data_IF_408615233680
#
_entry.id   IF_408615233680
#
_cell.length_a   1.000
_cell.length_b   1.000
_cell.length_c   1.000
_cell.angle_alpha   90.00
_cell.angle_beta   90.00
_cell.angle_gamma   90.00
#
_symmetry.space_group_name_H-M   'P 1'
#
loop_
_entity.id
_entity.type
_entity.pdbx_description
1 polymer ?
#
# COMPACT_ATOMS: atom_id res chain seq x y z
N UNK A 1 -30.00 48.85 -12.94
CA UNK A 1 -28.32 47.60 -13.33
C UNK A 1 -27.29 48.44 -13.61
N UNK A 2 -26.73 48.63 -13.05
CA UNK A 2 -25.00 48.88 -13.20
C UNK A 2 -24.35 48.37 -13.87
N UNK A 3 -23.05 49.29 -14.51
CA UNK A 3 -22.25 48.88 -15.26
C UNK A 3 -21.29 47.84 -14.63
N UNK A 4 -21.25 47.88 -13.64
CA UNK A 4 -20.18 47.29 -12.02
C UNK A 4 -20.95 46.24 -12.11
N UNK A 5 -22.36 45.28 -11.79
CA UNK A 5 -23.02 44.55 -11.09
C UNK A 5 -22.40 43.58 -12.72
N UNK A 6 -23.10 44.03 -13.96
CA UNK A 6 -22.26 42.91 -14.93
C UNK A 6 -20.99 42.46 -15.38
N UNK A 7 -19.91 43.36 -14.47
CA UNK A 7 -18.12 42.98 -14.46
C UNK A 7 -18.32 42.13 -13.65
N UNK A 8 -19.00 42.38 -12.42
CA UNK A 8 -18.59 41.34 -11.43
C UNK A 8 -19.60 40.17 -11.41
N UNK A 9 -20.64 39.81 -12.38
CA UNK A 9 -20.87 38.23 -12.98
C UNK A 9 -19.74 37.96 -13.80
N UNK A 10 -19.31 38.77 -14.71
CA UNK A 10 -18.46 38.09 -16.00
C UNK A 10 -17.20 37.78 -15.36
N UNK A 11 -16.52 38.43 -14.26
CA UNK A 11 -15.48 38.07 -12.88
C UNK A 11 -15.88 36.51 -12.26
N UNK A 12 -17.11 36.97 -12.11
CA UNK A 12 -17.08 35.69 -10.73
C UNK A 12 -17.58 33.88 -11.80
N UNK A 13 -18.12 34.66 -13.66
CA UNK A 13 -18.10 33.27 -14.09
C UNK A 13 -16.87 32.93 -14.89
N UNK A 14 -16.03 33.81 -14.83
CA UNK A 14 -14.38 33.47 -15.20
C UNK A 14 -13.96 32.72 -14.35
N UNK A 15 -13.87 33.36 -13.04
CA UNK A 15 -13.22 32.44 -11.78
C UNK A 15 -13.55 30.98 -11.63
N UNK A 16 -14.92 31.01 -11.81
CA UNK A 16 -15.61 29.53 -11.60
C UNK A 16 -15.06 28.43 -12.70
N UNK A 17 -15.27 28.87 -13.96
CA UNK A 17 -14.22 28.18 -15.30
C UNK A 17 -12.76 27.83 -14.84
N UNK A 18 -11.82 28.82 -14.20
CA UNK A 18 -10.87 28.84 -14.12
C UNK A 18 -10.53 27.28 -12.85
N UNK A 19 -11.49 27.72 -12.10
CA UNK A 19 -11.70 26.52 -10.98
C UNK A 19 -11.62 25.31 -11.80
N UNK A 20 -12.97 25.15 -12.32
CA UNK A 20 -13.46 24.06 -13.20
C UNK A 20 -12.22 23.58 -14.34
N UNK A 21 -11.21 24.02 -14.59
CA UNK A 21 -10.19 23.70 -15.42
C UNK A 21 -9.37 23.18 -14.41
N UNK A 22 -9.20 23.68 -13.16
CA UNK A 22 -7.84 23.29 -12.45
C UNK A 22 -8.24 22.06 -12.02
N UNK A 23 -9.66 21.68 -11.66
CA UNK A 23 -10.51 20.45 -10.99
C UNK A 23 -10.33 19.61 -12.24
N UNK A 24 -10.32 19.83 -13.24
CA UNK A 24 -10.10 18.68 -14.53
C UNK A 24 -8.95 18.13 -14.55
N UNK A 25 -7.96 19.40 -14.28
CA UNK A 25 -6.50 18.71 -14.70
C UNK A 25 -5.89 18.02 -13.44
N UNK A 26 -6.44 18.43 -12.22
CA UNK A 26 -5.96 17.53 -11.16
C UNK A 26 -6.66 16.09 -11.09
N UNK A 27 -7.78 15.89 -11.54
CA UNK A 27 -8.85 15.02 -12.28
C UNK A 27 -7.77 14.01 -12.91
N UNK A 28 -7.44 14.66 -14.30
CA UNK A 28 -6.12 13.72 -14.76
C UNK A 28 -5.39 13.48 -14.38
N UNK A 29 -4.25 14.25 -13.57
CA UNK A 29 -3.01 13.57 -13.22
C UNK A 29 -3.39 12.71 -11.93
N UNK A 30 -4.82 12.78 -11.07
CA UNK A 30 -4.89 11.42 -10.27
C UNK A 30 -5.32 9.66 -11.16
N UNK A 31 -5.61 10.85 -12.36
CA UNK A 31 -6.21 9.33 -13.09
C UNK A 31 -4.96 8.33 -13.53
N UNK A 32 -3.90 9.42 -14.13
CA UNK A 32 -2.82 8.98 -14.55
C UNK A 32 -1.84 8.28 -13.75
N UNK A 33 -1.62 8.52 -12.56
CA UNK A 33 -1.53 8.37 -11.25
C UNK A 33 -1.96 7.36 -10.66
N UNK A 34 -3.36 6.83 -10.61
CA UNK A 34 -4.29 5.25 -10.76
C UNK A 34 -3.34 4.81 -11.43
N UNK A 35 -3.38 4.96 -12.86
CA UNK A 35 -3.37 3.81 -13.81
C UNK A 35 -1.70 3.06 -13.52
N UNK A 36 -0.83 4.28 -13.61
CA UNK A 36 0.78 4.26 -13.28
C UNK A 36 0.66 2.97 -11.74
N UNK A 37 -0.06 3.64 -10.65
CA UNK A 37 -0.30 2.43 -9.55
C UNK A 37 -0.59 1.00 -9.90
N UNK A 38 -2.01 0.64 -10.72
CA UNK A 38 -1.97 -0.64 -11.23
C UNK A 38 -1.10 -1.04 -12.17
N UNK A 39 -0.93 -0.71 -12.90
CA UNK A 39 0.36 -1.13 -13.61
C UNK A 39 1.79 -1.51 -12.80
N UNK A 40 2.08 -1.19 -12.08
CA UNK A 40 3.16 -1.40 -11.18
C UNK A 40 2.33 -2.51 -10.09
N UNK A 41 1.09 -2.53 -10.18
CA UNK A 41 0.81 -3.55 -8.91
C UNK A 41 0.97 -4.74 -9.58
N UNK A 42 -0.26 -5.04 -10.73
CA UNK A 42 -0.11 -6.19 -11.77
C UNK A 42 1.20 -6.53 -12.04
N UNK A 43 2.21 -5.53 -12.45
CA UNK A 43 3.55 -6.13 -12.49
C UNK A 43 4.37 -7.00 -11.47
N UNK A 44 3.97 -6.18 -10.57
CA UNK A 44 4.58 -7.01 -8.92
C UNK A 44 4.01 -8.36 -8.54
N UNK A 45 2.24 -8.30 -8.91
CA UNK A 45 1.71 -9.57 -9.05
C UNK A 45 2.18 -10.53 -10.11
N UNK A 46 2.29 -9.87 -10.97
CA UNK A 46 3.06 -11.24 -12.17
C UNK A 46 4.64 -11.84 -11.52
N UNK A 47 5.41 -11.05 -10.75
CA UNK A 47 6.55 -11.12 -10.33
C UNK A 47 6.36 -12.15 -9.27
N UNK A 48 5.81 -11.90 -8.51
CA UNK A 48 5.01 -12.91 -7.05
C UNK A 48 4.70 -13.91 -7.63
N UNK A 49 3.71 -14.49 -8.27
CA UNK A 49 3.37 -15.48 -9.35
C UNK A 49 4.44 -16.42 -9.55
N UNK A 50 5.04 -15.55 -10.53
CA UNK A 50 6.50 -16.15 -11.17
C UNK A 50 7.78 -17.11 -10.19
N UNK A 51 8.04 -16.26 -8.74
CA UNK A 51 8.65 -16.82 -7.98
C UNK A 51 8.12 -17.73 -7.25
N UNK A 52 6.84 -17.47 -6.84
CA UNK A 52 6.13 -18.66 -5.97
C UNK A 52 5.64 -19.64 -6.75
N UNK A 53 5.86 -20.24 -8.08
CA UNK A 53 5.41 -20.96 -9.26
C UNK A 53 6.78 -21.90 -9.25
N UNK A 54 7.90 -20.74 -9.11
CA UNK A 54 9.80 -21.26 -9.22
C UNK A 54 9.78 -22.03 -8.07
N UNK A 55 9.40 -21.12 -6.33
CA UNK A 55 9.80 -22.15 -5.26
C UNK A 55 8.86 -23.52 -5.05
N UNK A 56 7.79 -23.46 -5.46
CA UNK A 56 6.79 -24.78 -5.40
C UNK A 56 7.47 -25.32 -6.65
N UNK A 57 8.05 -25.26 -7.64
CA UNK A 57 8.57 -25.97 -8.29
C UNK A 57 10.25 -27.11 -7.89
N UNK A 58 10.48 -25.97 -7.25
CA UNK A 58 12.13 -26.46 -6.65
C UNK A 58 11.60 -27.12 -5.49
N UNK A 59 10.74 -27.49 -4.86
CA UNK A 59 10.27 -28.13 -3.66
C UNK A 59 9.65 -29.46 -3.98
N UNK A 60 8.82 -29.37 -5.28
CA UNK A 60 8.58 -30.74 -6.02
C UNK A 60 9.75 -31.65 -6.36
N UNK A 61 10.83 -30.71 -7.58
CA UNK A 61 12.07 -31.37 -7.76
C UNK A 61 12.58 -31.90 -6.29
N UNK A 62 13.14 -31.33 -5.73
CA UNK A 62 13.25 -31.63 -4.07
C UNK A 62 12.94 -33.23 -3.53
N UNK A 63 11.36 -33.04 -3.25
CA UNK A 63 10.75 -34.12 -3.18
C UNK A 63 10.75 -35.41 -4.20
N UNK A 64 10.94 -35.26 -5.64
CA UNK A 64 11.44 -36.34 -6.29
C UNK A 64 12.90 -36.73 -6.85
N UNK A 65 14.03 -36.19 -5.70
CA UNK A 65 15.76 -36.62 -5.51
C UNK A 65 16.05 -36.05 -6.83
N UNK A 66 15.51 -34.81 -7.65
CA UNK A 66 16.03 -34.00 -8.59
C UNK A 66 17.79 -34.06 -8.51
N UNK A 67 18.48 -33.55 -9.05
CA UNK A 67 20.00 -33.33 -8.80
C UNK A 67 19.99 -32.37 -8.55
N UNK A 68 19.17 -31.13 -9.09
CA UNK A 68 18.94 -29.69 -9.06
C UNK A 68 17.95 -28.90 -8.74
N UNK A 69 17.41 -29.32 -7.32
CA UNK A 69 15.81 -28.53 -7.22
C UNK A 69 15.88 -27.37 -7.45
N UNK A 70 16.85 -26.71 -7.05
CA UNK A 70 16.76 -25.35 -7.09
C UNK A 70 17.08 -24.44 -8.38
N UNK A 71 17.14 -25.14 -9.56
CA UNK A 71 16.82 -24.64 -10.95
C UNK A 71 15.81 -23.43 -11.40
N UNK A 72 14.68 -24.28 -10.89
CA UNK A 72 13.84 -22.99 -11.41
C UNK A 72 13.94 -21.89 -10.50
N UNK A 73 13.96 -21.60 -9.48
CA UNK A 73 14.58 -20.71 -8.50
C UNK A 73 15.28 -19.69 -8.77
N UNK A 74 16.56 -20.57 -9.27
CA UNK A 74 17.99 -19.63 -9.68
C UNK A 74 17.40 -19.02 -11.13
N UNK A 75 16.23 -19.92 -12.01
CA UNK A 75 16.32 -19.56 -13.44
C UNK A 75 15.66 -18.05 -13.21
N UNK A 76 14.34 -17.98 -12.48
CA UNK A 76 13.44 -16.82 -12.30
C UNK A 76 14.33 -15.51 -11.41
N UNK A 77 15.04 -16.06 -10.63
CA UNK A 77 15.99 -14.91 -10.12
C UNK A 77 16.72 -14.16 -10.65
N UNK A 78 17.46 -15.00 -11.73
CA UNK A 78 18.50 -14.72 -12.50
C UNK A 78 17.76 -13.87 -13.99
N UNK A 79 16.89 -14.46 -14.42
CA UNK A 79 15.82 -13.28 -15.28
C UNK A 79 15.42 -12.14 -14.86
N UNK A 80 15.22 -11.81 -13.78
CA UNK A 80 15.35 -10.72 -12.91
C UNK A 80 16.19 -10.06 -12.79
N UNK A 81 17.68 -10.15 -12.64
CA UNK A 81 18.66 -9.72 -12.24
C UNK A 81 18.74 -9.67 -10.52
N UNK A 82 17.90 -10.61 -9.68
CA UNK A 82 18.20 -10.85 -8.29
C UNK A 82 18.98 -12.33 -7.98
N UNK A 83 19.57 -12.30 -8.28
CA UNK A 83 21.34 -13.08 -8.09
C UNK A 83 21.94 -12.12 -7.08
N UNK A 84 21.90 -13.17 -6.08
CA UNK A 84 23.07 -12.25 -5.60
C UNK A 84 25.04 -12.56 -6.69
N UNK A 85 25.38 -11.06 -6.19
CA UNK A 85 26.64 -11.10 -7.11
C UNK A 85 27.90 -10.95 -6.76
N UNK A 86 28.01 -10.67 -4.86
CA UNK A 86 28.99 -10.81 -4.48
C UNK A 86 28.42 -10.95 -3.00
N UNK A 87 30.00 -11.48 -2.14
CA UNK A 87 29.99 -11.64 -0.55
C UNK A 87 29.20 -10.75 -0.03
N UNK A 88 29.39 -9.31 -0.24
CA UNK A 88 28.31 -7.93 0.28
C UNK A 88 26.78 -8.00 0.19
N UNK A 89 26.38 -8.22 -0.86
CA UNK A 89 25.36 -8.79 -1.07
C UNK A 89 24.87 -9.44 -0.90
N UNK A 90 25.06 -10.98 -0.31
CA UNK A 90 24.80 -12.28 0.37
C UNK A 90 24.52 -11.63 1.51
N UNK A 91 25.83 -10.66 2.41
CA UNK A 91 25.74 -10.75 3.87
C UNK A 91 24.38 -9.65 4.19
N UNK A 92 24.61 -8.66 2.67
CA UNK A 92 22.94 -8.01 3.10
C UNK A 92 21.78 -8.26 3.26
N UNK A 93 21.50 -9.79 2.23
CA UNK A 93 20.86 -10.38 1.60
C UNK A 93 19.67 -11.22 3.32
N UNK A 94 21.16 -11.91 3.47
CA UNK A 94 21.16 -13.04 4.70
C UNK A 94 20.60 -12.20 6.51
N UNK A 95 21.24 -10.66 6.08
CA UNK A 95 20.63 -9.73 7.50
C UNK A 95 19.40 -9.13 7.25
N UNK A 96 18.86 -8.42 6.38
CA UNK A 96 17.60 -8.05 5.57
C UNK A 96 16.72 -9.51 6.02
N UNK A 97 16.81 -10.50 5.74
CA UNK A 97 16.02 -11.89 6.27
C UNK A 97 15.70 -12.18 7.64
N UNK A 98 16.88 -11.90 7.97
CA UNK A 98 16.81 -12.13 9.68
C UNK A 98 15.98 -11.24 10.39
N UNK A 99 16.60 -10.02 9.75
CA UNK A 99 15.36 -8.88 10.52
C UNK A 99 13.81 -8.78 9.89
N UNK A 100 13.30 -9.34 8.74
CA UNK A 100 12.43 -9.48 8.48
C UNK A 100 11.33 -10.60 9.26
N UNK A 101 12.54 -11.56 9.64
CA UNK A 101 11.38 -13.19 10.93
C UNK A 101 11.61 -12.50 11.85
N UNK A 102 12.23 -11.45 12.99
CA UNK A 102 12.07 -11.19 13.90
C UNK A 102 11.25 -9.97 13.61
N UNK A 103 10.66 -8.96 12.51
CA UNK A 103 9.57 -8.32 12.36
C UNK A 103 8.31 -8.67 12.64
N UNK A 104 8.13 -9.86 11.69
CA UNK A 104 6.73 -11.32 11.24
C UNK A 104 7.04 -12.02 12.94
N UNK A 105 8.01 -12.12 13.61
CA UNK A 105 7.37 -12.55 15.14
C UNK A 105 7.01 -11.55 15.50
N UNK A 106 7.59 -10.75 15.71
CA UNK A 106 6.80 -9.65 16.77
C UNK A 106 5.75 -9.09 16.15
N UNK A 107 4.87 -9.23 14.88
CA UNK A 107 3.98 -8.82 14.51
C UNK A 107 2.50 -10.19 14.81
N UNK A 108 3.20 -11.36 14.95
CA UNK A 108 2.81 -12.57 15.47
C UNK A 108 1.95 -12.80 16.41
N UNK A 109 2.90 -11.74 17.78
CA UNK A 109 2.89 -11.89 19.03
C UNK A 109 1.49 -11.03 19.14
N UNK A 110 1.15 -10.40 18.79
CA UNK A 110 -0.42 -9.87 18.93
C UNK A 110 -0.14 -9.56 20.57
N UNK A 111 -0.32 -8.01 20.85
CA UNK A 111 -0.68 -7.95 22.30
C UNK A 111 -1.76 -8.20 23.12
N UNK A 112 -1.70 -9.05 24.09
CA UNK A 112 -2.83 -9.81 24.82
C UNK A 112 -3.85 -8.80 25.25
N UNK A 113 -4.81 -9.14 25.21
CA UNK A 113 -5.95 -8.12 24.92
C UNK A 113 -5.88 -7.99 26.38
N UNK A 114 -5.77 -6.77 26.67
CA UNK A 114 -5.40 -5.99 27.62
C UNK A 114 -6.88 -6.11 28.31
N UNK A 115 -6.61 -6.66 29.77
CA UNK A 115 -8.14 -7.25 30.41
C UNK A 115 -8.79 -5.76 30.53
N UNK A 116 -10.00 -6.01 29.76
CA UNK A 116 -10.93 -4.87 29.72
C UNK A 116 -11.16 -4.54 31.25
N UNK A 117 -10.53 -3.65 31.93
CA UNK A 117 -10.88 -3.32 33.39
C UNK A 117 -12.27 -2.67 33.19
N UNK A 118 -13.17 -3.60 33.93
CA UNK A 118 -14.90 -2.84 33.84
C UNK A 118 -14.59 -1.91 34.79
N UNK A 119 -14.58 -0.85 33.53
CA UNK A 119 -14.66 0.79 33.67
C UNK A 119 -16.25 0.71 33.96
N UNK A 120 -16.53 0.97 35.53
CA UNK A 120 -18.00 0.92 35.74
C UNK A 120 -18.23 2.25 35.38
N UNK A 121 -19.59 1.71 34.32
CA UNK A 121 -20.66 2.83 34.04
C UNK A 121 -20.27 4.41 34.76
N UNK A 122 -19.81 5.18 35.20
CA UNK A 122 -20.82 6.46 36.12
C UNK A 122 -21.49 6.96 35.30
N UNK A 123 -22.76 6.86 34.99
CA UNK A 123 -23.79 7.60 34.29
C UNK A 123 -23.73 8.88 34.88
N UNK A 124 -23.24 9.78 34.16
CA UNK A 124 -23.32 11.41 34.42
C UNK A 124 -24.70 11.46 33.70
N UNK A 125 -25.74 12.28 35.00
CA UNK A 125 -27.14 12.02 35.09
C UNK A 125 -27.33 13.56 34.60
N UNK A 126 -27.82 13.74 33.69
CA UNK A 126 -28.75 15.61 33.20
C UNK A 126 -28.32 16.37 33.84
N UNK A 127 -28.34 17.51 32.48
CA UNK A 127 -28.80 19.04 32.89
C UNK A 127 -28.95 19.35 31.84
N UNK A 128 -31.00 18.86 32.04
CA UNK A 128 -31.88 19.51 30.87
C UNK A 128 -31.63 20.94 30.90
N UNK A 129 -31.16 21.66 29.87
CA UNK A 129 -31.45 23.22 29.39
C UNK A 129 -32.57 23.51 29.03
N UNK A 130 -33.44 24.52 29.72
CA UNK A 130 -34.63 25.21 29.26
C UNK A 130 -34.54 26.25 28.50
N UNK A 131 -35.20 26.69 27.82
CA UNK A 131 -35.11 28.00 27.05
C UNK A 131 -36.07 29.17 27.95
N UNK A 132 -35.93 30.32 28.18
CA UNK A 132 -36.75 31.28 28.57
C UNK A 132 -37.88 31.96 27.45
N UNK A 133 -38.98 32.24 27.83
CA UNK A 133 -39.81 32.93 26.84
C UNK A 133 -39.26 34.32 26.44
#
# INVERSE_FOLDING_TARGET
>A
MTRSEFDDIRAHIAAERGASDELLQIAGTLLDDLEQARLREATLRAHYLGLLTAARASIAADAVGDPDPLTFLRHELGKKGQLPTGEEDIVRILSDVRSTEALIAHLEQRPAARPRSASRMRRCSGTARRLPH
#
